data_IF_145573642461
#
_entry.id   IF_145573642461
#
_cell.length_a   1.000
_cell.length_b   1.000
_cell.length_c   1.000
_cell.angle_alpha   90.00
_cell.angle_beta   90.00
_cell.angle_gamma   90.00
#
_symmetry.space_group_name_H-M   'P 1'
#
loop_
_entity.id
_entity.type
_entity.pdbx_description
1 polymer ?
#
# COMPACT_ATOMS: atom_id res chain seq x y z
N UNK A 1 -5.17 -12.37 -1.00
CA UNK A 1 -4.52 -11.50 -1.96
C UNK A 1 -4.70 -10.32 -2.16
N UNK A 2 -6.22 -10.22 -2.34
CA UNK A 2 -6.99 -8.61 -2.19
C UNK A 2 -6.85 -8.44 -0.73
N UNK A 3 -7.12 -8.85 0.02
CA UNK A 3 -7.27 -8.58 1.51
C UNK A 3 -5.87 -7.73 1.33
N UNK A 4 -4.62 -8.23 2.08
CA UNK A 4 -3.40 -7.74 2.27
C UNK A 4 -3.08 -6.15 1.33
N UNK A 5 -3.81 -5.97 -0.26
CA UNK A 5 -3.93 -4.79 -1.14
C UNK A 5 -4.81 -3.71 -0.57
N UNK A 6 -6.06 -4.18 -0.13
CA UNK A 6 -7.16 -3.69 0.89
C UNK A 6 -6.68 -2.82 2.04
N UNK A 7 -6.24 -3.74 2.69
CA UNK A 7 -5.39 -3.01 4.18
C UNK A 7 -4.38 -2.25 3.92
N UNK A 8 -3.51 -2.53 2.80
CA UNK A 8 -2.50 -1.38 2.58
C UNK A 8 -3.20 -0.11 1.95
N UNK A 9 -4.27 -0.31 1.70
CA UNK A 9 -4.84 1.09 0.89
C UNK A 9 -5.54 2.16 2.15
N UNK A 10 -5.78 1.18 2.51
CA UNK A 10 -6.93 1.55 3.99
C UNK A 10 -5.57 2.35 5.18
N UNK A 11 -4.93 1.72 5.20
CA UNK A 11 -3.64 2.56 6.09
C UNK A 11 -3.46 3.76 5.58
N UNK A 12 -2.85 3.67 4.12
CA UNK A 12 -2.25 4.67 3.41
C UNK A 12 -3.31 5.95 3.24
N UNK A 13 -4.37 5.88 2.65
CA UNK A 13 -5.43 6.79 3.20
C UNK A 13 -5.95 7.39 4.44
N UNK A 14 -5.92 6.78 5.77
CA UNK A 14 -5.34 7.38 6.77
C UNK A 14 -4.58 7.65 7.15
N UNK A 15 -3.16 7.36 6.80
CA UNK A 15 -2.04 8.58 6.85
C UNK A 15 -1.57 8.84 6.51
N UNK A 16 -2.74 9.64 5.09
CA UNK A 16 -2.57 10.77 4.19
C UNK A 16 -3.51 12.02 5.15
N UNK A 17 -4.63 11.05 5.33
CA UNK A 17 -5.77 12.12 6.24
C UNK A 17 -4.84 12.73 7.47
N UNK A 18 -4.29 11.97 8.56
CA UNK A 18 -3.30 12.49 9.17
C UNK A 18 -2.02 13.27 8.96
N UNK A 19 -1.57 13.41 8.04
CA UNK A 19 -0.68 13.95 7.61
C UNK A 19 -0.76 15.09 7.14
N UNK A 20 -2.33 15.43 6.61
CA UNK A 20 -2.60 16.70 6.36
C UNK A 20 -3.05 17.59 7.66
N UNK A 21 -3.98 16.73 8.47
CA UNK A 21 -4.38 17.61 9.35
C UNK A 21 -3.64 18.27 10.53
N UNK A 22 -2.31 17.22 10.56
CA UNK A 22 -1.48 17.21 11.95
C UNK A 22 -0.43 18.33 12.07
N UNK A 23 -1.16 19.23 12.66
CA UNK A 23 0.19 20.46 12.59
C UNK A 23 1.52 20.24 13.10
N UNK A 24 2.95 20.50 12.75
CA UNK A 24 3.81 20.03 14.07
C UNK A 24 5.16 20.79 13.45
N UNK A 25 5.94 21.38 14.05
CA UNK A 25 7.45 21.76 13.81
C UNK A 25 7.07 22.52 12.11
N UNK A 26 8.14 23.23 12.06
CA UNK A 26 8.67 23.76 10.48
C UNK A 26 9.05 22.80 9.75
N UNK A 27 8.85 22.70 8.51
CA UNK A 27 9.98 21.18 7.58
C UNK A 27 11.08 22.13 7.58
N UNK A 28 12.26 21.15 7.23
CA UNK A 28 13.95 21.32 7.10
C UNK A 28 14.16 21.87 6.37
N UNK A 29 13.52 21.87 5.07
CA UNK A 29 14.16 22.30 3.91
C UNK A 29 13.46 24.04 3.52
N UNK A 30 12.87 24.60 4.46
CA UNK A 30 12.71 25.52 4.98
C UNK A 30 11.49 26.47 3.93
N UNK A 31 11.28 24.82 3.35
CA UNK A 31 9.73 25.66 2.21
C UNK A 31 8.69 26.38 3.10
N UNK A 32 8.13 26.28 4.01
CA UNK A 32 7.58 26.93 5.12
C UNK A 32 8.46 27.64 6.47
N UNK A 33 8.22 28.91 6.54
CA UNK A 33 8.83 29.40 7.74
C UNK A 33 8.33 29.30 8.82
N UNK A 34 6.80 28.67 9.36
CA UNK A 34 6.00 28.08 10.21
C UNK A 34 5.86 26.69 10.68
N UNK A 35 5.46 26.67 11.44
CA UNK A 35 4.84 25.27 11.98
C UNK A 35 3.51 25.00 10.79
N UNK A 36 3.50 23.81 10.04
CA UNK A 36 3.01 22.92 8.78
C UNK A 36 2.94 21.93 9.39
N UNK A 37 1.55 21.39 8.71
CA UNK A 37 1.14 19.98 8.28
C UNK A 37 1.74 18.90 7.96
N UNK A 38 2.13 17.90 8.93
CA UNK A 38 3.36 17.13 8.79
C UNK A 38 3.52 16.54 7.29
N UNK A 39 2.71 16.54 6.28
CA UNK A 39 3.03 15.96 5.08
C UNK A 39 3.73 16.78 4.31
N UNK A 40 3.97 18.46 5.00
CA UNK A 40 5.50 19.01 4.43
C UNK A 40 6.45 18.98 4.64
N UNK A 41 7.04 17.34 6.17
CA UNK A 41 8.21 17.54 6.02
C UNK A 41 8.72 16.59 4.93
N UNK A 42 9.85 16.41 4.61
CA UNK A 42 10.40 15.27 3.33
C UNK A 42 9.85 14.14 3.95
N UNK A 43 10.86 13.60 5.08
CA UNK A 43 10.30 12.24 5.01
C UNK A 43 9.30 11.71 5.10
N UNK A 44 8.27 12.22 5.82
CA UNK A 44 6.45 11.96 6.17
C UNK A 44 6.74 11.95 4.48
N UNK A 45 6.73 12.76 3.16
CA UNK A 45 6.55 12.82 2.17
C UNK A 45 7.11 11.24 1.10
N UNK A 46 8.47 10.93 1.86
CA UNK A 46 9.08 9.74 1.62
C UNK A 46 8.13 9.00 1.81
N UNK A 47 7.89 8.33 3.07
CA UNK A 47 6.91 7.52 3.52
C UNK A 47 5.50 7.19 2.71
N UNK A 48 5.00 8.26 2.41
CA UNK A 48 3.36 8.37 1.96
C UNK A 48 3.87 8.05 0.30
N UNK A 49 5.16 8.55 -0.49
CA UNK A 49 4.94 7.94 -1.53
C UNK A 49 5.68 6.62 -1.91
N UNK A 50 6.21 6.04 -0.96
CA UNK A 50 6.47 4.21 -0.86
C UNK A 50 5.33 3.30 -0.67
N UNK A 51 4.78 4.13 0.66
CA UNK A 51 3.19 3.46 1.20
C UNK A 51 2.18 3.10 -0.76
N UNK A 52 2.18 4.45 -1.36
CA UNK A 52 1.29 4.53 -2.36
C UNK A 52 2.07 3.88 -3.76
N UNK A 53 3.19 3.55 -4.11
CA UNK A 53 4.03 2.82 -4.70
C UNK A 53 3.77 1.19 -4.42
N UNK A 54 4.11 0.76 -3.30
CA UNK A 54 3.63 -0.43 -3.43
C UNK A 54 2.44 -0.84 -3.09
N UNK A 55 1.30 -0.13 -2.74
CA UNK A 55 0.04 -0.54 -3.01
C UNK A 55 -0.39 -0.70 -4.00
N UNK A 56 -0.15 0.57 -5.05
CA UNK A 56 -0.59 0.64 -6.21
C UNK A 56 0.11 -0.44 -7.11
N UNK A 57 1.68 -0.72 -6.86
CA UNK A 57 2.19 -2.00 -7.35
C UNK A 57 1.79 -3.23 -7.27
N UNK A 58 1.37 -3.66 -5.66
CA UNK A 58 0.67 -4.71 -5.60
C UNK A 58 -0.87 -4.93 -6.11
N UNK A 59 -1.23 -4.07 -6.58
CA UNK A 59 -2.82 -3.70 -7.32
C UNK A 59 -2.72 -3.56 -8.87
N UNK A 60 -1.82 -3.56 -9.34
CA UNK A 60 -1.29 -3.83 -11.03
C UNK A 60 -0.74 -5.05 -10.91
N UNK A 61 0.10 -5.83 -10.27
CA UNK A 61 0.30 -7.17 -9.98
C UNK A 61 -0.88 -7.85 -9.92
N UNK A 62 -1.87 -7.60 -9.44
CA UNK A 62 -2.98 -8.57 -9.31
C UNK A 62 -3.87 -8.12 -10.63
N UNK A 63 -4.04 -6.93 -11.00
CA UNK A 63 -4.43 -6.64 -12.36
C UNK A 63 -4.46 -8.04 -13.07
N UNK A 64 -2.87 -7.85 -13.80
CA UNK A 64 -2.27 -8.30 -14.89
C UNK A 64 -2.75 -9.53 -14.72
N UNK A 65 -2.61 -10.31 -13.22
CA UNK A 65 -2.98 -11.86 -12.90
C UNK A 65 -4.49 -11.98 -13.16
N UNK A 66 -5.01 -11.23 -12.83
CA UNK A 66 -6.59 -11.27 -13.42
C UNK A 66 -6.68 -11.20 -14.60
N UNK A 67 -6.35 -10.24 -15.55
CA UNK A 67 -6.18 -10.70 -16.87
C UNK A 67 -5.58 -11.64 -17.76
N UNK A 68 -4.69 -12.16 -17.60
CA UNK A 68 -3.82 -13.66 -17.51
C UNK A 68 -4.98 -14.64 -17.51
N UNK A 69 -5.93 -14.85 -15.84
CA UNK A 69 -6.76 -15.93 -16.14
C UNK A 69 -8.33 -15.50 -17.04
N UNK A 70 -8.28 -14.22 -17.02
CA UNK A 70 -9.36 -14.12 -18.19
C UNK A 70 -8.63 -14.79 -19.70
N UNK A 71 -7.91 -14.25 -20.11
CA UNK A 71 -7.63 -14.70 -21.09
C UNK A 71 -7.44 -16.36 -21.47
N UNK A 72 -6.84 -17.12 -20.04
CA UNK A 72 -6.77 -18.31 -19.89
C UNK A 72 -8.05 -19.03 -20.05
N UNK A 73 -9.13 -18.66 -19.95
CA UNK A 73 -10.52 -18.87 -19.87
C UNK A 73 -11.36 -18.73 -20.92
N UNK A 74 -11.11 -17.25 -21.36
CA UNK A 74 -12.18 -17.37 -22.87
C UNK A 74 -11.73 -16.49 -24.24
N UNK A 75 -9.93 -16.67 -24.37
CA UNK A 75 -8.86 -16.15 -25.24
C UNK A 75 -9.88 -17.54 -26.28
N UNK A 76 -9.93 -16.73 -27.81
CA UNK A 76 -10.59 -17.79 -29.13
C UNK A 76 -9.29 -18.56 -29.44
N UNK A 77 -8.02 -18.07 -28.99
CA UNK A 77 -7.32 -19.27 -29.69
C UNK A 77 -6.85 -19.57 -28.56
N UNK A 78 -6.63 -21.23 -28.78
CA UNK A 78 -6.28 -22.27 -27.66
C UNK A 78 -4.97 -21.76 -27.59
N UNK A 79 -3.51 -21.54 -27.96
CA UNK A 79 -2.47 -21.41 -27.66
C UNK A 79 -2.11 -20.67 -26.58
N UNK A 80 -3.10 -19.82 -27.36
CA UNK A 80 -2.92 -17.82 -25.93
C UNK A 80 -3.63 -18.12 -24.98
N UNK A 81 -4.59 -19.07 -24.84
CA UNK A 81 -4.92 -19.65 -23.34
C UNK A 81 -3.96 -20.38 -22.48
N UNK A 82 -3.47 -21.62 -23.32
CA UNK A 82 -2.65 -22.22 -22.48
C UNK A 82 -1.72 -21.53 -22.03
N UNK A 83 -0.90 -20.54 -23.03
CA UNK A 83 0.47 -19.71 -22.26
C UNK A 83 -0.34 -18.76 -21.08
N UNK A 84 -1.46 -18.01 -21.43
CA UNK A 84 -1.92 -17.42 -19.93
C UNK A 84 -2.09 -18.41 -19.10
N UNK A 85 -2.91 -19.46 -19.35
CA UNK A 85 -3.06 -20.10 -18.11
C UNK A 85 -1.08 -20.56 -17.24
N UNK A 86 -0.03 -20.64 -18.04
CA UNK A 86 0.90 -20.92 -17.45
C UNK A 86 1.34 -19.77 -17.06
N UNK A 87 1.06 -18.33 -17.35
CA UNK A 87 1.50 -17.11 -17.02
C UNK A 87 1.19 -16.71 -15.86
N UNK A 88 -0.77 -17.20 -15.57
CA UNK A 88 -1.44 -17.06 -14.19
C UNK A 88 -0.51 -17.58 -13.10
N UNK A 89 -0.23 -19.14 -13.40
CA UNK A 89 0.04 -19.84 -12.33
C UNK A 89 1.42 -19.68 -11.80
N UNK A 90 2.31 -18.84 -12.75
CA UNK A 90 3.14 -18.19 -12.24
C UNK A 90 3.23 -16.73 -11.33
N UNK A 91 2.36 -16.35 -11.70
CA UNK A 91 2.29 -15.28 -11.13
C UNK A 91 1.19 -15.57 -9.78
N UNK A 92 0.78 -15.81 -9.42
CA UNK A 92 -0.26 -16.38 -8.23
C UNK A 92 0.30 -16.30 -7.32
N UNK A 93 1.28 -17.47 -6.93
CA UNK A 93 2.41 -17.15 -5.49
C UNK A 93 3.03 -15.69 -5.52
N UNK A 94 3.43 -15.10 -6.73
CA UNK A 94 4.11 -13.95 -6.19
C UNK A 94 3.16 -12.90 -5.74
N UNK A 95 2.27 -12.99 -6.66
CA UNK A 95 1.04 -11.34 -6.17
C UNK A 95 0.48 -11.78 -4.32
N UNK A 96 0.56 -13.23 -4.30
CA UNK A 96 0.02 -13.24 -3.25
C UNK A 96 1.22 -13.25 -1.98
N UNK A 97 2.28 -13.61 -1.84
CA UNK A 97 4.04 -13.49 -1.24
C UNK A 97 3.95 -11.82 -1.38
N UNK A 98 4.17 -11.06 -2.39
CA UNK A 98 4.65 -10.00 -2.21
C UNK A 98 3.78 -9.02 -1.77
N UNK A 99 2.18 -9.32 -1.99
CA UNK A 99 1.19 -8.46 -1.33
C UNK A 99 1.05 -8.11 -0.25
N UNK A 100 0.91 -9.61 0.49
CA UNK A 100 1.33 -9.85 1.82
C UNK A 100 2.75 -9.24 2.63
N UNK A 101 3.70 -9.35 2.08
CA UNK A 101 4.42 -8.63 2.44
C UNK A 101 4.78 -7.35 2.67
N UNK A 102 4.67 -6.30 1.84
CA UNK A 102 4.47 -5.02 1.40
C UNK A 102 3.11 -4.59 2.04
N UNK A 103 1.83 -5.38 2.13
CA UNK A 103 1.04 -4.94 3.38
C UNK A 103 1.43 -4.46 4.97
N UNK A 104 2.38 -5.29 4.88
CA UNK A 104 3.27 -5.29 6.67
C UNK A 104 3.93 -3.71 6.79
N UNK A 105 4.52 -3.85 5.30
CA UNK A 105 5.71 -2.80 5.24
C UNK A 105 4.90 -1.20 5.38
N UNK A 106 3.58 -1.62 4.98
CA UNK A 106 2.65 0.03 4.63
C UNK A 106 2.40 0.36 5.62
N UNK A 107 1.71 -0.85 6.48
CA UNK A 107 0.80 -0.45 7.50
C UNK A 107 1.89 -0.04 8.19
N UNK A 108 3.32 -0.59 8.82
CA UNK A 108 4.39 0.13 9.40
C UNK A 108 4.61 1.12 9.35
N UNK A 109 4.86 1.70 7.95
CA UNK A 109 4.75 3.03 7.61
C UNK A 109 3.97 4.04 8.23
N UNK A 110 2.32 3.55 7.90
CA UNK A 110 1.43 4.14 8.58
C UNK A 110 1.42 4.17 10.01
N UNK A 111 2.13 3.39 10.74
CA UNK A 111 2.18 3.68 12.29
C UNK A 111 3.13 4.70 12.80
N UNK A 112 3.80 4.97 11.13
CA UNK A 112 5.04 5.67 11.90
C UNK A 112 4.72 6.92 11.37
N UNK A 113 4.09 7.40 10.41
CA UNK A 113 3.69 8.87 9.85
C UNK A 113 2.65 9.09 11.18
N UNK A 114 1.84 8.44 12.18
CA UNK A 114 0.93 8.77 13.12
C UNK A 114 1.94 8.90 14.86
N UNK A 115 3.58 8.91 14.50
CA UNK A 115 4.43 9.08 15.45
C UNK A 115 3.43 8.41 16.91
N UNK A 116 3.62 8.74 17.71
CA UNK A 116 3.07 8.38 19.29
C UNK A 116 2.01 8.03 19.07
N UNK A 117 0.92 8.79 18.17
CA UNK A 117 -0.58 9.18 18.03
C UNK A 117 -0.45 6.81 17.27
N UNK A 118 -0.03 6.69 16.45
CA UNK A 118 0.29 5.80 15.80
C UNK A 118 0.22 4.09 16.66
N UNK A 119 0.83 4.39 17.87
CA UNK A 119 0.19 3.31 19.07
C UNK A 119 -0.40 3.22 19.67
N UNK A 120 -1.45 4.27 19.56
CA UNK A 120 -2.97 4.48 20.25
C UNK A 120 -4.39 3.66 19.73
N UNK A 121 -4.88 2.90 20.21
CA UNK A 121 -5.48 2.17 19.60
C UNK A 121 -7.01 3.10 18.99
N UNK A 122 -7.25 4.28 19.73
CA UNK A 122 -8.58 4.84 19.18
C UNK A 122 -7.78 5.56 17.77
N UNK A 123 -6.58 5.75 17.49
CA UNK A 123 -6.36 6.37 16.15
C UNK A 123 -6.52 5.29 14.96
N UNK A 124 -6.61 3.85 15.27
CA UNK A 124 -6.62 2.80 14.59
C UNK A 124 -5.36 3.09 13.92
N UNK A 125 -4.76 3.25 13.31
CA UNK A 125 -3.53 2.84 12.84
C UNK A 125 -2.93 1.64 13.06
N UNK A 126 -2.57 1.38 14.35
CA UNK A 126 -1.94 0.38 14.95
C UNK A 126 -2.89 -1.47 14.83
N UNK A 127 -4.54 -0.90 14.24
CA UNK A 127 -5.19 -1.63 13.80
C UNK A 127 -4.75 -2.14 12.50
N UNK A 128 -4.51 -1.53 11.62
CA UNK A 128 -4.12 -1.85 10.31
C UNK A 128 -3.19 -2.55 10.25
N UNK A 129 -1.92 -2.38 11.50
CA UNK A 129 -0.66 -3.17 11.16
C UNK A 129 -1.12 -4.72 11.64
N UNK A 130 -1.89 -5.26 12.86
CA UNK A 130 -2.38 -5.93 13.59
C UNK A 130 -3.06 -6.99 12.23
N UNK A 131 -4.19 -6.39 11.52
CA UNK A 131 -5.23 -6.80 10.55
C UNK A 131 -4.01 -7.45 9.45
N UNK A 132 -2.84 -6.92 9.42
CA UNK A 132 -1.90 -7.27 8.26
C UNK A 132 -0.98 -8.58 7.88
N UNK A 133 -0.98 -8.30 9.64
CA UNK A 133 -0.11 -9.59 10.21
C UNK A 133 -1.06 -11.39 10.07
N UNK A 134 -2.45 -10.68 10.33
CA UNK A 134 -3.33 -12.06 10.10
C UNK A 134 -3.80 -12.61 9.05
#
# INVERSE_FOLDING_TARGET
>A
MVQGIAIAERAYQKAVGYAKDRVQSRPVDGSIAASAPIIHHPDERRMLMAMRAYTEGCRAMATVAAAAYDAAHHHPDADARKQNAAFYEFMVPLVKGYSTEMSLEVTSMGVQVHGGMGFIEETGAAQHYRDARS
#
